data_IF_860254737591
#
_entry.id   IF_860254737591
#
_cell.length_a   1.000
_cell.length_b   1.000
_cell.length_c   1.000
_cell.angle_alpha   90.00
_cell.angle_beta   90.00
_cell.angle_gamma   90.00
#
_symmetry.space_group_name_H-M   'P 1'
#
loop_
_entity.id
_entity.type
_entity.pdbx_description
1 polymer ?
#
# COMPACT_ATOMS: atom_id res chain seq x y z
N UNK A 1 11.41 16.20 15.10
CA UNK A 1 11.25 14.53 15.33
C UNK A 1 10.34 14.24 14.00
N UNK A 2 11.81 13.03 13.75
CA UNK A 2 11.40 12.32 12.43
C UNK A 2 10.36 11.05 12.75
N UNK A 3 9.41 10.55 12.01
CA UNK A 3 8.75 9.96 11.87
C UNK A 3 8.42 9.32 10.45
N UNK A 4 8.98 8.23 9.96
CA UNK A 4 9.04 8.04 8.28
C UNK A 4 9.62 6.69 8.44
N UNK A 5 9.18 5.95 7.18
CA UNK A 5 8.94 4.19 6.56
C UNK A 5 8.74 4.26 5.38
N UNK A 6 9.73 3.23 4.91
CA UNK A 6 9.57 2.54 3.46
C UNK A 6 9.36 1.56 3.86
N UNK A 7 8.60 0.73 3.53
CA UNK A 7 8.34 -0.56 3.05
C UNK A 7 8.44 -1.49 1.59
N UNK A 8 8.67 -2.79 1.13
CA UNK A 8 8.70 -3.13 0.27
C UNK A 8 8.69 -4.72 0.44
N UNK A 9 8.55 -5.23 -0.92
CA UNK A 9 8.80 -6.65 -1.01
C UNK A 9 7.20 -7.21 -0.34
N UNK A 10 6.56 -6.62 -1.15
CA UNK A 10 4.82 -7.18 -0.32
C UNK A 10 5.04 -8.74 -0.20
N UNK A 11 4.10 -9.09 1.04
CA UNK A 11 3.98 -10.31 1.18
C UNK A 11 2.87 -11.63 0.88
N UNK A 12 3.52 -12.28 -0.27
CA UNK A 12 1.95 -13.00 -0.48
C UNK A 12 1.23 -13.93 0.63
N UNK A 13 -0.43 -14.04 -0.02
CA UNK A 13 -0.72 -14.50 1.25
C UNK A 13 -1.85 -15.30 -0.01
N UNK A 14 -3.02 -16.04 0.18
CA UNK A 14 -4.01 -16.58 -0.06
C UNK A 14 -4.90 -15.89 -0.78
N UNK A 15 -4.79 -14.62 -0.20
CA UNK A 15 -5.72 -12.97 -0.70
C UNK A 15 -4.81 -12.16 -0.39
N UNK A 16 -5.02 -10.95 -1.02
CA UNK A 16 -4.43 -9.52 -0.92
C UNK A 16 -5.74 -8.57 -0.77
N UNK A 17 -6.22 -9.03 -0.24
CA UNK A 17 -7.33 -8.23 0.74
C UNK A 17 -6.63 -7.14 1.35
N UNK A 18 -5.34 -7.50 2.18
CA UNK A 18 -5.05 -6.67 3.11
C UNK A 18 -3.47 -6.97 2.77
N UNK A 19 -2.34 -5.99 2.59
CA UNK A 19 -1.21 -6.02 2.07
C UNK A 19 -0.35 -5.62 3.43
N UNK A 20 0.93 -6.95 3.72
CA UNK A 20 1.79 -6.37 4.60
C UNK A 20 3.25 -6.43 3.70
N UNK A 21 4.11 -6.44 4.48
CA UNK A 21 5.59 -5.95 3.58
C UNK A 21 6.64 -6.88 4.34
N UNK A 22 7.50 -7.52 3.34
CA UNK A 22 8.55 -8.06 4.20
C UNK A 22 9.88 -7.52 4.38
N UNK A 23 10.13 -6.28 3.83
CA UNK A 23 11.03 -6.04 3.74
C UNK A 23 11.16 -4.28 4.23
N UNK A 24 11.96 -3.99 5.21
CA UNK A 24 12.07 -2.55 5.86
C UNK A 24 13.22 -1.70 4.98
N UNK A 25 12.92 -1.06 4.51
CA UNK A 25 13.98 0.52 4.12
C UNK A 25 14.20 1.18 5.32
N UNK A 26 13.47 1.94 5.48
CA UNK A 26 13.16 2.70 6.46
C UNK A 26 12.67 3.04 7.74
N UNK A 27 12.46 2.98 9.00
CA UNK A 27 11.22 2.38 10.00
C UNK A 27 11.65 3.51 10.70
N UNK A 28 11.79 5.12 10.95
CA UNK A 28 12.17 6.10 11.97
C UNK A 28 11.77 6.56 12.80
N UNK A 29 11.22 6.18 13.67
CA UNK A 29 9.96 7.03 15.14
C UNK A 29 9.23 5.63 15.40
N UNK A 30 9.62 4.66 15.13
CA UNK A 30 9.02 3.25 15.17
C UNK A 30 7.41 2.76 14.74
N UNK A 31 6.76 3.42 13.99
CA UNK A 31 5.20 3.36 13.38
C UNK A 31 5.37 2.00 12.51
N UNK A 32 6.30 1.71 12.32
CA UNK A 32 5.43 0.66 11.22
C UNK A 32 5.32 -0.89 11.87
N UNK A 33 5.06 -1.24 11.75
CA UNK A 33 5.23 -2.76 12.26
C UNK A 33 5.09 -3.68 11.00
N UNK A 34 5.58 -4.30 10.57
CA UNK A 34 6.13 -5.39 9.49
C UNK A 34 5.68 -6.90 9.72
N UNK A 35 5.14 -7.19 10.93
CA UNK A 35 4.08 -8.72 11.31
C UNK A 35 2.88 -8.32 10.86
N UNK A 36 2.59 -7.26 10.77
CA UNK A 36 0.86 -7.15 10.69
C UNK A 36 0.76 -6.14 9.62
N UNK A 37 1.76 -5.34 9.14
CA UNK A 37 1.87 -4.72 7.33
C UNK A 37 0.74 -2.51 8.06
N UNK A 38 0.89 -2.74 9.62
CA UNK A 38 0.22 -1.44 10.34
C UNK A 38 0.80 -0.32 10.48
N UNK A 39 0.61 0.68 9.95
CA UNK A 39 1.78 1.63 10.65
C UNK A 39 0.51 2.76 11.34
N UNK A 40 1.17 2.16 12.80
CA UNK A 40 0.24 3.15 14.30
C UNK A 40 1.20 4.94 14.38
N UNK A 41 0.36 5.73 14.44
CA UNK A 41 0.64 7.26 13.98
C UNK A 41 1.12 7.33 16.17
N UNK A 42 2.94 7.96 16.17
CA UNK A 42 3.22 7.68 17.37
C UNK A 42 3.09 9.36 17.37
N UNK A 43 2.79 10.19 16.87
CA UNK A 43 3.32 11.66 16.65
C UNK A 43 1.89 12.24 16.04
N UNK A 44 0.97 12.74 16.75
CA UNK A 44 -0.15 13.20 16.48
C UNK A 44 0.00 14.72 15.10
N UNK A 45 -0.10 14.73 14.14
CA UNK A 45 -0.15 15.62 12.86
C UNK A 45 -0.42 15.41 11.63
N UNK A 46 0.24 15.74 10.54
CA UNK A 46 -0.06 15.83 9.12
C UNK A 46 1.18 14.75 8.76
N UNK A 47 0.32 14.41 8.19
CA UNK A 47 1.15 13.08 7.17
C UNK A 47 0.94 12.87 6.05
N UNK A 48 2.27 12.39 4.98
CA UNK A 48 2.08 12.31 3.73
C UNK A 48 1.93 10.94 3.83
N UNK A 49 1.60 10.03 2.97
CA UNK A 49 1.42 8.70 2.70
C UNK A 49 1.55 8.11 1.19
N UNK A 50 2.15 7.44 0.41
CA UNK A 50 2.23 6.82 -0.82
C UNK A 50 2.84 5.65 -1.07
N UNK A 51 1.90 5.25 -2.07
CA UNK A 51 1.27 3.63 -2.40
C UNK A 51 1.81 3.49 -3.77
N UNK A 52 2.49 2.27 -4.37
CA UNK A 52 2.94 1.91 -5.37
C UNK A 52 2.65 0.64 -5.68
N UNK A 53 1.95 0.45 -6.50
CA UNK A 53 1.77 -1.64 -6.69
C UNK A 53 2.04 -2.06 -8.08
N UNK A 54 2.33 -3.04 -8.46
CA UNK A 54 2.48 -2.95 -9.94
C UNK A 54 1.64 -4.72 -9.93
N UNK A 55 1.05 -4.53 -10.87
CA UNK A 55 0.29 -6.05 -11.45
C UNK A 55 1.31 -6.89 -12.24
N UNK A 56 1.49 -8.15 -12.09
CA UNK A 56 2.14 -8.78 -13.19
C UNK A 56 1.31 -9.52 -14.41
N UNK A 57 2.01 -9.90 -15.10
CA UNK A 57 1.28 -9.59 -16.78
C UNK A 57 0.63 -11.91 -16.39
N UNK A 58 -0.25 -11.68 -15.79
CA UNK A 58 -0.96 -12.72 -15.85
C UNK A 58 -2.15 -12.39 -16.12
N UNK A 59 -3.44 -13.53 -17.13
CA UNK A 59 -3.88 -13.22 -18.07
C UNK A 59 -5.35 -13.81 -16.75
N UNK A 60 -5.65 -13.83 -15.71
CA UNK A 60 -6.29 -14.44 -14.73
C UNK A 60 -6.64 -13.30 -13.93
N UNK A 61 -5.84 -12.13 -13.85
CA UNK A 61 -5.71 -10.89 -12.90
C UNK A 61 -5.99 -9.55 -13.92
N UNK A 62 -7.53 -9.01 -14.18
CA UNK A 62 -7.66 -8.18 -14.87
C UNK A 62 -7.34 -6.43 -14.41
N UNK A 63 -7.08 -6.61 -13.05
CA UNK A 63 -7.31 -5.34 -12.28
C UNK A 63 -6.18 -5.11 -11.64
N UNK A 64 -5.17 -3.87 -11.25
CA UNK A 64 -4.40 -4.25 -9.81
C UNK A 64 -5.22 -3.02 -9.35
N UNK A 65 -5.34 -2.89 -8.01
CA UNK A 65 -5.96 -2.09 -6.75
C UNK A 65 -5.80 -2.32 -5.73
N UNK A 66 -5.21 -1.50 -4.45
CA UNK A 66 -5.08 -1.40 -3.21
C UNK A 66 -5.72 -0.21 -2.80
N UNK A 67 -5.90 -0.19 -1.62
CA UNK A 67 -6.63 1.67 -0.92
C UNK A 67 -5.75 2.12 -0.10
N UNK A 68 -5.28 3.18 0.57
CA UNK A 68 -4.93 3.47 1.65
C UNK A 68 -5.93 3.50 2.76
N UNK A 69 -5.83 2.64 4.40
CA UNK A 69 -7.07 2.94 4.78
C UNK A 69 -6.59 3.67 6.26
N UNK A 70 -7.92 4.29 6.69
CA UNK A 70 -7.43 5.09 8.12
C UNK A 70 -8.00 4.51 9.25
N UNK A 71 -7.74 3.94 10.47
CA UNK A 71 -8.61 3.36 11.16
C UNK A 71 -9.90 2.21 10.34
N UNK A 72 -9.53 1.58 9.62
CA UNK A 72 -10.87 0.89 8.79
C UNK A 72 -11.80 1.26 7.79
N UNK A 73 -11.40 2.87 7.69
CA UNK A 73 -11.78 3.23 6.78
C UNK A 73 -11.21 3.77 5.53
N UNK A 74 -11.58 3.23 3.83
CA UNK A 74 -10.80 3.78 2.99
C UNK A 74 -10.63 5.13 2.35
N UNK A 75 -9.10 5.63 2.44
CA UNK A 75 -9.04 6.99 2.64
C UNK A 75 -8.79 7.26 0.69
N UNK A 76 -8.13 6.51 -0.19
CA UNK A 76 -7.49 6.48 -1.26
C UNK A 76 -7.26 5.75 -1.99
N UNK A 77 -7.76 5.50 -3.10
CA UNK A 77 -7.30 3.98 -3.98
C UNK A 77 -6.66 4.26 -5.23
N UNK A 78 -5.31 3.20 -5.13
CA UNK A 78 -4.84 3.12 -6.03
C UNK A 78 -5.67 1.75 -7.19
N UNK A 79 -5.66 2.36 -8.21
CA UNK A 79 -6.52 1.29 -9.07
C UNK A 79 -6.16 1.06 -10.39
N UNK A 80 -6.29 0.47 -11.56
CA UNK A 80 -6.44 0.25 -13.12
C UNK A 80 -6.91 -1.05 -13.48
N UNK A 81 -7.60 -0.86 -14.32
CA UNK A 81 -8.06 -2.00 -14.87
C UNK A 81 -8.73 -1.76 -16.05
N UNK A 82 -7.49 -2.44 -17.07
CA UNK A 82 -7.05 -1.62 -18.15
C UNK A 82 -7.72 -2.29 -19.70
N UNK A 83 -8.48 -3.29 -19.28
CA UNK A 83 -9.08 -4.15 -19.91
C UNK A 83 -8.81 -4.02 -21.75
N UNK A 84 -7.73 -4.86 -21.85
CA UNK A 84 -6.79 -4.46 -23.13
C UNK A 84 -6.77 -5.90 -23.91
N UNK A 85 -6.79 -6.86 -22.79
CA UNK A 85 -6.41 -8.14 -23.71
C UNK A 85 -7.85 -8.74 -23.89
N UNK A 86 -7.21 -9.70 -25.39
CA UNK A 86 -8.68 -10.69 -26.01
C UNK A 86 -9.57 -11.79 -24.68
N UNK A 87 -10.77 -11.33 -24.72
CA UNK A 87 -11.90 -11.74 -23.60
C UNK A 87 -11.75 -11.03 -22.46
N UNK A 88 -11.32 -9.93 -22.53
CA UNK A 88 -11.32 -9.58 -21.04
C UNK A 88 -9.96 -9.80 -20.61
N UNK A 89 -9.26 -10.78 -20.79
CA UNK A 89 -8.04 -11.26 -20.24
C UNK A 89 -6.84 -10.03 -20.53
N UNK A 90 -6.12 -9.87 -19.48
CA UNK A 90 -4.92 -9.31 -19.25
C UNK A 90 -3.96 -9.56 -19.43
N UNK A 91 -2.81 -10.09 -20.19
CA UNK A 91 -1.21 -10.16 -20.45
C UNK A 91 -0.11 -9.12 -19.68
N UNK A 92 -0.71 -7.74 -19.52
CA UNK A 92 0.45 -6.74 -19.65
C UNK A 92 0.55 -6.68 -18.14
N UNK A 93 1.77 -5.96 -17.40
CA UNK A 93 1.79 -5.55 -16.34
C UNK A 93 1.64 -4.28 -16.13
N UNK A 94 1.00 -3.96 -15.28
CA UNK A 94 0.99 -2.47 -15.01
C UNK A 94 1.32 -1.78 -13.44
N UNK A 95 1.29 -0.21 -13.40
CA UNK A 95 2.00 0.08 -12.14
C UNK A 95 0.77 1.39 -11.90
N UNK A 96 0.40 1.31 -10.91
CA UNK A 96 -0.39 2.66 -10.00
C UNK A 96 0.02 2.67 -9.29
N UNK A 97 -0.57 3.80 -8.40
CA UNK A 97 -0.23 4.53 -7.62
C UNK A 97 -1.09 5.51 -6.69
N UNK A 98 -1.16 6.09 -5.62
CA UNK A 98 -1.59 6.59 -5.34
C UNK A 98 -0.69 7.31 -3.86
N UNK A 99 -1.46 8.83 -3.60
CA UNK A 99 -1.29 9.65 -2.08
C UNK A 99 -2.06 10.25 -1.50
N UNK A 100 -1.96 10.58 -0.72
CA UNK A 100 -2.94 11.04 0.74
C UNK A 100 -1.76 11.92 1.73
N UNK A 101 -2.42 13.21 2.13
CA UNK A 101 -2.29 13.91 3.31
C UNK A 101 -3.31 13.49 4.25
N UNK A 102 -3.01 12.97 5.71
CA UNK A 102 -4.13 12.63 6.45
C UNK A 102 -3.68 13.13 7.72
N UNK A 103 -4.57 13.80 8.32
CA UNK A 103 -4.32 13.98 9.81
C UNK A 103 -4.64 13.24 10.97
N UNK A 104 -3.42 12.66 12.00
CA UNK A 104 -3.35 11.42 12.41
C UNK A 104 -3.42 11.97 13.82
N UNK A 105 -3.86 11.71 14.81
CA UNK A 105 -3.64 11.45 16.29
C UNK A 105 -2.65 9.88 16.94
N UNK A 106 -1.99 10.00 17.65
CA UNK A 106 -1.62 9.63 18.40
C UNK A 106 -2.62 8.07 18.90
N UNK A 107 -1.59 7.12 18.09
CA UNK A 107 -2.66 5.55 18.03
C UNK A 107 -3.77 5.40 16.41
N UNK A 108 -3.59 6.05 16.04
CA UNK A 108 -4.39 6.07 14.82
C UNK A 108 -3.77 5.24 13.52
N UNK A 109 -4.60 4.28 13.10
CA UNK A 109 -3.60 2.82 12.46
C UNK A 109 -3.92 3.16 10.71
N UNK A 110 -3.11 3.21 10.24
CA UNK A 110 -2.93 3.08 8.64
C UNK A 110 -2.50 1.70 7.96
N UNK A 111 -2.93 1.48 6.85
CA UNK A 111 -3.31 -0.18 6.50
C UNK A 111 -3.24 0.12 4.73
N UNK A 112 -2.91 -0.75 4.61
CA UNK A 112 -3.51 -1.25 2.88
C UNK A 112 -4.48 -2.24 2.95
N UNK A 113 -5.03 -2.10 2.41
CA UNK A 113 -6.65 -2.98 2.16
C UNK A 113 -7.37 -2.86 0.52
N UNK A 114 -8.39 -3.86 1.02
CA UNK A 114 -8.78 -3.81 -0.94
C UNK A 114 -8.03 -4.27 -1.47
N UNK A 115 -7.02 -5.19 -1.77
CA UNK A 115 -5.78 -5.23 -3.28
C UNK A 115 -6.96 -6.35 -3.70
N UNK A 116 -6.39 -6.45 -4.69
CA UNK A 116 -7.47 -7.17 -5.96
C UNK A 116 -6.60 -8.87 -5.30
N UNK A 117 -7.74 -9.35 -5.06
CA UNK A 117 -7.61 -11.12 -4.05
C UNK A 117 -6.85 -12.09 -5.15
N UNK A 118 -7.21 -11.64 -6.40
CA UNK A 118 -6.23 -12.69 -7.22
C UNK A 118 -5.19 -12.25 -7.96
N UNK A 119 -4.75 -11.24 -7.76
CA UNK A 119 -3.41 -10.42 -7.88
C UNK A 119 -2.28 -11.45 -6.82
N UNK A 120 -1.87 -11.97 -7.66
CA UNK A 120 -0.65 -13.28 -6.82
C UNK A 120 0.69 -12.63 -6.40
N UNK A 121 1.09 -12.12 -7.45
CA UNK A 121 2.20 -11.59 -7.33
C UNK A 121 2.54 -9.98 -7.67
N UNK A 122 3.39 -9.31 -7.13
CA UNK A 122 3.96 -8.20 -7.48
C UNK A 122 5.47 -7.80 -8.08
N UNK A 123 6.17 -7.31 -8.35
CA UNK A 123 7.83 -7.28 -8.97
C UNK A 123 8.35 -6.66 -7.35
N UNK A 124 8.99 -7.50 -6.68
CA UNK A 124 9.07 -7.22 -5.45
C UNK A 124 9.36 -5.80 -5.16
N UNK A 125 10.39 -5.11 -5.38
CA UNK A 125 10.94 -3.60 -5.27
C UNK A 125 10.32 -2.89 -6.18
N UNK A 126 8.94 -2.97 -7.02
CA UNK A 126 8.23 -2.08 -7.75
C UNK A 126 6.73 -1.86 -6.67
N UNK A 127 6.74 -2.43 -5.54
CA UNK A 127 5.67 -2.66 -4.99
C UNK A 127 6.61 -1.79 -3.11
N UNK A 128 5.66 -0.83 -3.57
CA UNK A 128 6.20 -0.36 -1.66
C UNK A 128 5.16 0.93 -1.26
N UNK A 129 5.52 0.90 -0.54
CA UNK A 129 4.09 1.75 0.61
C UNK A 129 5.43 2.93 1.66
N UNK A 130 5.51 3.88 1.81
CA UNK A 130 5.70 4.95 2.39
C UNK A 130 4.78 6.19 3.03
N UNK A 131 5.37 6.24 3.87
CA UNK A 131 4.80 7.65 5.21
C UNK A 131 5.77 8.23 5.66
N UNK A 132 5.59 9.65 6.22
CA UNK A 132 6.37 10.35 6.79
C UNK A 132 5.75 11.21 7.63
N UNK A 133 5.74 11.81 8.93
CA UNK A 133 5.61 12.65 9.36
C UNK A 133 5.98 14.11 8.60
N UNK A 134 5.01 14.73 8.43
CA UNK A 134 5.13 16.73 7.85
C UNK A 134 5.60 17.72 8.80
N UNK A 135 4.66 17.65 9.46
CA UNK A 135 5.28 18.71 10.51
C UNK A 135 3.43 18.44 11.96
N UNK A 136 3.43 18.94 12.80
CA UNK A 136 2.78 19.28 14.14
C UNK A 136 1.60 20.23 13.93
N UNK A 137 0.32 19.88 13.88
CA UNK A 137 -0.55 20.82 13.70
C UNK A 137 -1.39 21.64 14.35
#
# INVERSE_FOLDING_TARGET
KVVAFTVTKPKKGATFLSMSFTTVITNEGSGFDTSTGRFTCPVSGLYYFSLHIIKRGISSVSWAGCSIYLNGSPKVRAYTDPQNGVNGADNGSYGVSTSVYLLLKVGDVVTIEQCNPKMPDTVEEATSFSGYFEKQV
#
